data_IF_056812486655
#
_entry.id   IF_056812486655
#
_cell.length_a   1.000
_cell.length_b   1.000
_cell.length_c   1.000
_cell.angle_alpha   90.00
_cell.angle_beta   90.00
_cell.angle_gamma   90.00
#
_symmetry.space_group_name_H-M   'P 1'
#
loop_
_entity.id
_entity.type
_entity.pdbx_description
1 polymer ?
#
# COMPACT_ATOMS: atom_id res chain seq x y z
N UNK A 1 23.31 -4.54 -34.18
CA UNK A 1 22.21 -3.32 -34.50
C UNK A 1 21.21 -3.00 -32.31
N UNK A 2 21.36 -1.69 -32.49
CA UNK A 2 20.80 -1.61 -30.83
C UNK A 2 19.10 -1.87 -31.26
N UNK A 3 18.41 -2.90 -29.85
CA UNK A 3 17.23 -2.96 -29.85
C UNK A 3 16.44 -1.70 -29.76
N UNK A 4 15.67 -1.50 -30.32
CA UNK A 4 14.62 -0.12 -29.97
C UNK A 4 14.39 -0.10 -28.94
N UNK A 5 14.11 1.23 -28.45
CA UNK A 5 13.75 1.78 -27.33
C UNK A 5 12.40 1.26 -26.71
N UNK A 6 11.25 1.65 -27.44
CA UNK A 6 10.39 1.15 -27.16
C UNK A 6 9.98 -0.50 -26.96
N UNK A 7 10.48 -1.74 -27.76
CA UNK A 7 10.50 -2.68 -27.69
C UNK A 7 11.21 -2.87 -26.50
N UNK A 8 12.60 -2.56 -25.67
CA UNK A 8 12.68 -2.82 -24.55
C UNK A 8 11.56 -2.36 -23.37
N UNK A 9 10.85 -1.04 -23.00
CA UNK A 9 10.06 -0.67 -22.98
C UNK A 9 9.19 -1.95 -22.30
N UNK A 10 8.91 -2.34 -24.18
CA UNK A 10 7.24 -3.40 -23.91
C UNK A 10 7.77 -4.77 -23.79
N UNK A 11 8.98 -5.13 -23.33
CA UNK A 11 9.94 -6.66 -22.77
C UNK A 11 9.91 -6.44 -20.95
N UNK A 12 10.44 -5.08 -20.50
CA UNK A 12 10.22 -4.94 -19.49
C UNK A 12 8.99 -4.39 -18.79
N UNK A 13 8.46 -3.88 -18.97
CA UNK A 13 6.79 -4.39 -18.83
C UNK A 13 6.05 -5.26 -18.45
N UNK A 14 6.35 -6.77 -19.16
CA UNK A 14 6.23 -7.80 -18.92
C UNK A 14 6.73 -8.91 -17.79
N UNK A 15 7.32 -8.29 -16.94
CA UNK A 15 8.36 -8.52 -16.13
C UNK A 15 7.84 -8.26 -14.63
N UNK A 16 7.59 -9.35 -13.87
CA UNK A 16 7.45 -9.30 -12.48
C UNK A 16 8.59 -8.41 -11.65
N UNK A 17 7.91 -7.47 -10.70
CA UNK A 17 8.69 -6.31 -9.86
C UNK A 17 9.94 -6.93 -9.26
N UNK A 18 10.22 -8.11 -9.32
CA UNK A 18 11.68 -8.79 -8.87
C UNK A 18 12.55 -8.58 -9.75
N UNK A 19 12.46 -9.06 -11.04
CA UNK A 19 12.83 -9.09 -12.31
C UNK A 19 13.25 -7.53 -12.52
N UNK A 20 12.33 -6.82 -12.29
CA UNK A 20 12.57 -5.41 -12.59
C UNK A 20 13.86 -4.45 -11.59
N UNK A 21 13.76 -5.35 -10.60
CA UNK A 21 14.19 -4.74 -9.42
C UNK A 21 15.92 -5.31 -9.50
N UNK A 22 16.22 -6.46 -10.82
CA UNK A 22 17.56 -6.57 -10.84
C UNK A 22 18.09 -5.65 -12.27
N UNK A 23 16.97 -5.40 -12.61
CA UNK A 23 16.88 -4.92 -14.64
C UNK A 23 17.86 -3.69 -14.24
N UNK A 24 17.06 -2.95 -12.94
CA UNK A 24 17.26 -1.64 -12.77
C UNK A 24 18.78 -1.68 -11.73
N UNK A 25 19.63 -2.74 -11.58
CA UNK A 25 20.87 -2.87 -11.34
C UNK A 25 22.06 -3.00 -12.26
N UNK A 26 21.40 -3.15 -13.54
CA UNK A 26 22.30 -3.00 -14.63
C UNK A 26 22.97 -2.34 -15.20
N UNK A 27 21.89 -1.21 -15.59
CA UNK A 27 22.65 0.24 -15.90
C UNK A 27 21.97 1.59 -15.62
N UNK A 28 22.63 2.96 -15.54
CA UNK A 28 22.16 3.74 -15.36
C UNK A 28 20.57 4.46 -15.93
N UNK A 29 20.35 3.58 -17.51
CA UNK A 29 19.94 3.88 -17.89
C UNK A 29 18.05 2.98 -17.88
N UNK A 30 18.31 1.76 -17.87
CA UNK A 30 17.42 0.72 -17.45
C UNK A 30 17.01 1.82 -15.76
N UNK A 31 17.90 1.78 -14.82
CA UNK A 31 17.16 2.49 -13.66
C UNK A 31 16.31 3.70 -13.51
N UNK A 32 16.64 4.43 -14.89
CA UNK A 32 16.52 5.58 -14.87
C UNK A 32 14.57 5.48 -15.65
N UNK A 33 14.53 4.59 -16.32
CA UNK A 33 13.38 3.76 -17.73
C UNK A 33 12.57 3.13 -15.88
N UNK A 34 13.18 2.40 -15.17
CA UNK A 34 12.03 1.54 -14.27
C UNK A 34 11.44 2.58 -13.38
N UNK A 35 12.08 3.46 -13.07
CA UNK A 35 12.06 4.57 -12.03
C UNK A 35 11.16 5.35 -12.35
N UNK A 36 11.10 5.80 -13.65
CA UNK A 36 10.16 6.94 -14.29
C UNK A 36 8.41 6.27 -14.36
N UNK A 37 7.84 7.66 -13.39
CA UNK A 37 6.40 7.66 -13.44
C UNK A 37 5.55 6.73 -14.57
N UNK A 38 5.98 7.25 -15.90
CA UNK A 38 5.10 6.45 -16.64
C UNK A 38 5.77 5.56 -17.21
N UNK A 39 6.60 4.42 -16.57
CA UNK A 39 7.05 3.17 -16.83
C UNK A 39 5.90 2.41 -15.70
N UNK A 40 5.95 3.22 -14.43
CA UNK A 40 5.34 2.51 -13.69
C UNK A 40 3.61 2.37 -13.64
N UNK A 41 3.21 3.67 -14.40
CA UNK A 41 2.13 3.66 -14.52
C UNK A 41 1.49 2.46 -15.72
N UNK A 42 1.92 2.23 -16.60
CA UNK A 42 2.24 1.18 -17.91
C UNK A 42 2.42 -0.05 -17.17
N UNK A 43 3.14 -0.09 -16.48
CA UNK A 43 3.63 -1.55 -15.52
C UNK A 43 2.35 -2.20 -15.27
N UNK A 44 1.39 -1.33 -14.48
CA UNK A 44 0.66 -0.97 -13.20
C UNK A 44 -0.44 -1.30 -14.08
N UNK A 45 -0.82 -0.61 -15.22
CA UNK A 45 -1.80 -0.95 -16.24
C UNK A 45 -1.82 -2.17 -17.16
N UNK A 46 -0.78 -2.77 -17.24
CA UNK A 46 -0.34 -4.09 -18.27
C UNK A 46 -0.85 -4.74 -17.18
N UNK A 47 -0.69 -4.97 -16.00
CA UNK A 47 -0.69 -5.83 -15.30
C UNK A 47 -2.09 -6.10 -14.63
N UNK A 48 -2.99 -5.24 -14.42
CA UNK A 48 -4.28 -4.86 -14.38
C UNK A 48 -5.16 -5.11 -15.44
N UNK A 49 -4.56 -4.67 -16.78
CA UNK A 49 -5.28 -5.47 -18.19
C UNK A 49 -5.28 -7.20 -18.40
N UNK A 50 -3.80 -7.62 -18.06
CA UNK A 50 -3.85 -8.98 -18.14
C UNK A 50 -3.78 -9.85 -16.72
N UNK A 51 -4.24 -9.53 -15.99
CA UNK A 51 -4.65 -10.47 -14.36
C UNK A 51 -3.15 -10.82 -14.02
N UNK A 52 -2.39 -10.36 -14.33
CA UNK A 52 -0.45 -10.72 -14.05
C UNK A 52 -0.05 -10.32 -13.01
N UNK A 53 1.08 -10.95 -12.35
CA UNK A 53 1.75 -10.49 -11.46
C UNK A 53 0.48 -10.03 -10.05
N UNK A 54 0.02 -10.76 -9.79
CA UNK A 54 -1.15 -10.09 -8.71
C UNK A 54 -0.47 -11.16 -7.84
N UNK A 55 -0.31 -11.00 -6.46
CA UNK A 55 -0.29 -11.77 -5.37
C UNK A 55 -1.46 -11.32 -4.15
N UNK A 56 -1.83 -12.66 -3.40
CA UNK A 56 -2.59 -12.36 -2.42
C UNK A 56 -1.44 -12.32 -1.42
N UNK A 57 -2.21 -11.29 -0.37
CA UNK A 57 -1.56 -10.98 0.47
C UNK A 57 -2.37 -11.76 2.65
N UNK A 58 -1.58 -12.74 2.99
CA UNK A 58 -2.53 -13.56 3.79
C UNK A 58 -2.15 -13.03 5.18
N UNK A 59 -2.89 -12.99 6.12
CA UNK A 59 -2.74 -12.63 7.47
C UNK A 59 -2.99 -13.66 8.50
N UNK A 60 -2.06 -13.48 9.09
CA UNK A 60 -2.26 -14.94 10.67
C UNK A 60 -1.42 -13.84 11.57
N UNK A 61 -1.02 -14.46 12.23
CA UNK A 61 -0.12 -13.93 13.40
C UNK A 61 1.21 -13.03 12.58
N UNK A 62 1.50 -13.24 11.20
CA UNK A 62 2.28 -12.75 10.17
C UNK A 62 1.99 -11.82 9.23
N UNK A 63 2.67 -11.29 8.25
CA UNK A 63 1.89 -11.48 6.70
C UNK A 63 2.86 -12.40 6.00
N UNK A 64 2.09 -12.74 4.99
CA UNK A 64 2.58 -13.47 3.75
C UNK A 64 2.17 -12.94 2.63
N UNK A 65 2.91 -12.94 1.72
CA UNK A 65 2.58 -12.93 0.54
C UNK A 65 2.29 -14.37 -0.25
N UNK A 66 1.33 -14.64 -1.23
CA UNK A 66 1.58 -15.70 -2.32
C UNK A 66 1.14 -15.27 -3.70
N UNK A 67 1.91 -15.64 -4.76
CA UNK A 67 1.83 -15.59 -6.12
C UNK A 67 0.78 -16.24 -6.28
N UNK A 68 -0.33 -15.00 -7.41
CA UNK A 68 -1.53 -15.75 -7.52
C UNK A 68 -2.07 -16.90 -9.06
N UNK A 69 -0.59 -16.49 -9.37
CA UNK A 69 -0.21 -17.37 -10.49
C UNK A 69 0.17 -18.47 -10.08
N UNK A 70 0.94 -18.92 -8.68
CA UNK A 70 1.76 -19.85 -7.86
C UNK A 70 0.74 -19.93 -6.90
N UNK A 71 0.21 -20.75 -6.57
CA UNK A 71 -0.27 -20.87 -5.11
C UNK A 71 0.21 -21.88 -4.59
N UNK A 72 1.77 -22.46 -4.56
CA UNK A 72 2.19 -23.06 -4.14
C UNK A 72 3.02 -23.03 -2.85
N UNK A 73 3.32 -21.48 -2.64
CA UNK A 73 4.39 -21.09 -1.42
C UNK A 73 3.61 -19.78 -1.18
N UNK A 74 3.39 -19.92 0.11
CA UNK A 74 3.70 -18.78 0.95
C UNK A 74 5.08 -18.18 1.33
N UNK A 75 5.48 -16.79 1.05
CA UNK A 75 6.91 -15.94 1.33
C UNK A 75 6.40 -15.45 2.55
N UNK A 76 6.48 -15.21 3.99
CA UNK A 76 6.88 -14.37 4.84
C UNK A 76 7.35 -12.98 4.25
N UNK A 77 6.58 -11.65 5.16
CA UNK A 77 6.73 -10.89 4.24
C UNK A 77 7.12 -9.93 5.84
N UNK A 78 8.75 -9.52 5.55
CA UNK A 78 9.21 -8.66 7.12
C UNK A 78 8.76 -7.09 6.52
N UNK A 79 7.49 -6.71 7.21
CA UNK A 79 7.07 -5.12 7.06
C UNK A 79 7.54 -4.30 8.41
N UNK A 80 7.35 -2.71 7.81
CA UNK A 80 8.20 -1.60 8.81
C UNK A 80 7.19 -1.90 10.23
N UNK A 81 6.33 -2.16 10.43
CA UNK A 81 6.00 -2.56 11.91
C UNK A 81 6.05 -3.59 12.52
N UNK A 82 7.10 -4.77 12.01
CA UNK A 82 7.45 -5.88 12.92
C UNK A 82 9.04 -5.63 13.60
N UNK A 83 9.52 -4.79 14.13
CA UNK A 83 10.58 -4.57 15.03
C UNK A 83 10.92 -5.85 15.46
N UNK A 84 10.14 -6.43 15.87
CA UNK A 84 10.44 -8.31 16.71
C UNK A 84 10.63 -8.95 16.00
N UNK A 85 10.08 -9.30 14.46
CA UNK A 85 9.69 -10.21 14.31
C UNK A 85 8.84 -11.13 15.21
N UNK A 86 7.72 -10.68 15.93
CA UNK A 86 6.96 -11.16 16.38
C UNK A 86 5.54 -11.72 16.12
N UNK A 87 5.27 -10.27 14.68
CA UNK A 87 4.47 -10.71 14.25
C UNK A 87 2.92 -10.23 14.42
N UNK A 88 2.61 -10.38 15.61
CA UNK A 88 1.42 -9.95 16.65
C UNK A 88 1.21 -8.39 16.45
N UNK A 89 0.12 -7.86 16.44
CA UNK A 89 -1.12 -6.83 15.97
C UNK A 89 -1.00 -5.66 14.91
N UNK A 90 -0.02 -6.31 13.91
CA UNK A 90 -0.27 -5.74 12.87
C UNK A 90 -1.69 -6.23 11.45
N UNK A 91 -2.42 -5.18 11.65
CA UNK A 91 -3.75 -5.12 10.53
C UNK A 91 -3.88 -4.44 9.54
N UNK A 92 -3.95 -4.98 8.19
CA UNK A 92 -4.14 -4.01 6.94
C UNK A 92 -5.19 -4.22 6.99
N UNK A 93 -5.07 -2.30 7.00
CA UNK A 93 -6.41 -1.31 6.51
C UNK A 93 -6.59 -1.28 4.90
N UNK A 94 -5.84 -1.45 4.22
CA UNK A 94 -6.14 -1.52 2.68
C UNK A 94 -5.20 -1.67 2.17
N UNK A 95 -5.51 -1.67 0.48
CA UNK A 95 -4.16 -2.30 -0.65
C UNK A 95 -4.78 -1.24 -1.35
N UNK A 96 -3.90 -0.84 -2.29
CA UNK A 96 -4.51 -0.24 -3.45
C UNK A 96 -2.82 0.06 -4.80
N UNK A 97 -3.00 -0.66 -5.71
CA UNK A 97 -1.68 -0.52 -6.80
C UNK A 97 -0.59 -1.14 -6.43
N UNK A 98 -0.50 -2.35 -5.11
CA UNK A 98 0.55 -2.54 -4.91
C UNK A 98 1.02 -1.98 -3.37
N UNK A 99 0.80 -1.61 -3.01
CA UNK A 99 0.46 -0.73 -1.70
C UNK A 99 -0.27 -0.98 -1.08
N UNK A 100 0.02 -1.52 0.15
CA UNK A 100 -0.58 -2.09 1.92
C UNK A 100 -0.37 -0.45 2.71
N UNK A 101 -1.20 -0.26 3.47
CA UNK A 101 -1.59 0.72 4.66
C UNK A 101 -1.97 -0.20 5.62
N UNK A 102 -0.74 -0.29 7.03
CA UNK A 102 -0.49 -1.22 8.20
C UNK A 102 -0.73 -0.65 8.97
N UNK A 103 -1.35 -0.76 10.08
CA UNK A 103 -1.65 -0.12 11.32
C UNK A 103 -0.90 -0.90 11.94
N UNK A 104 0.13 -0.91 12.94
CA UNK A 104 0.38 -1.27 14.24
C UNK A 104 -0.03 -1.19 15.86
N UNK A 105 -0.31 -2.21 16.61
CA UNK A 105 -0.63 -1.73 18.02
C UNK A 105 0.18 -2.02 19.19
N UNK A 106 1.39 -1.78 18.99
CA UNK A 106 2.16 -1.64 20.11
C UNK A 106 2.99 -0.06 20.06
N UNK A 107 2.02 0.48 21.35
CA UNK A 107 2.57 1.99 21.72
C UNK A 107 1.69 2.80 21.47
N UNK A 108 0.44 2.74 20.47
CA UNK A 108 -0.55 4.15 19.93
C UNK A 108 -0.36 3.56 18.38
N UNK A 109 -1.61 4.59 17.92
CA UNK A 109 -1.95 4.38 16.52
C UNK A 109 -0.35 4.53 15.27
N UNK A 110 -0.07 3.30 15.08
CA UNK A 110 1.41 3.48 13.95
C UNK A 110 1.18 3.15 12.59
N UNK A 111 0.76 4.25 11.95
CA UNK A 111 0.25 3.81 10.39
C UNK A 111 1.20 4.11 9.31
N UNK A 112 1.73 2.94 8.74
CA UNK A 112 2.52 2.99 7.46
C UNK A 112 1.62 2.57 6.49
N UNK A 113 2.47 3.88 5.56
CA UNK A 113 2.25 3.09 3.88
C UNK A 113 2.93 2.14 3.93
N UNK A 114 3.11 1.16 2.54
CA UNK A 114 4.33 0.10 2.46
C UNK A 114 4.42 -0.37 1.11
N UNK A 115 5.07 -0.50 0.26
CA UNK A 115 5.31 -1.17 -0.69
C UNK A 115 5.79 -2.09 -0.68
N UNK A 116 5.44 -3.69 -0.42
CA UNK A 116 6.12 -5.28 -0.46
C UNK A 116 7.42 -5.32 -1.11
N UNK A 117 7.22 -5.48 -2.47
CA UNK A 117 7.75 -5.65 -3.65
C UNK A 117 9.25 -4.76 -3.64
N UNK A 118 8.93 -3.36 -3.31
CA UNK A 118 10.36 -2.41 -2.98
C UNK A 118 10.78 -2.42 -2.22
N UNK A 119 10.03 -2.75 -0.99
CA UNK A 119 10.37 -2.88 0.22
C UNK A 119 10.33 -1.28 0.66
N UNK A 120 9.96 0.04 0.28
CA UNK A 120 10.08 1.27 0.27
C UNK A 120 8.70 1.14 1.58
N UNK A 121 8.67 1.74 2.44
CA UNK A 121 7.51 2.25 3.42
C UNK A 121 7.79 3.82 3.93
N UNK A 122 6.76 4.13 4.44
CA UNK A 122 6.75 5.82 5.02
C UNK A 122 5.82 5.56 6.07
N UNK A 123 5.76 6.55 7.20
CA UNK A 123 5.30 6.56 8.30
C UNK A 123 4.42 7.31 7.78
N UNK A 124 3.15 7.35 8.25
CA UNK A 124 1.60 8.55 7.91
C UNK A 124 2.05 9.12 9.42
N UNK A 125 1.76 10.54 9.43
CA UNK A 125 1.82 10.92 10.63
C UNK A 125 -0.64 10.30 11.21
N UNK A 126 -0.64 10.14 12.28
CA UNK A 126 -1.54 9.84 12.54
C UNK A 126 -2.36 11.34 13.83
N UNK A 127 -3.40 12.17 13.04
CA UNK A 127 -3.75 13.15 13.93
C UNK A 127 -4.77 12.24 15.26
N UNK A 128 -4.79 13.44 16.32
CA UNK A 128 -5.79 12.57 17.31
C UNK A 128 -6.99 13.15 16.76
N UNK A 129 -7.75 12.18 17.10
CA UNK A 129 -9.48 12.21 17.48
C UNK A 129 -9.72 13.03 17.99
N UNK A 130 -10.52 14.37 17.49
CA UNK A 130 -10.90 15.40 18.32
C UNK A 130 -12.69 15.00 18.56
N UNK A 131 -12.62 14.96 19.84
CA UNK A 131 -13.93 14.63 20.04
C UNK A 131 -15.15 15.60 20.47
N UNK A 132 -16.45 15.71 19.59
CA UNK A 132 -17.52 16.93 19.60
C UNK A 132 -17.86 17.43 20.71
N UNK A 133 -18.27 18.40 21.24
CA UNK A 133 -18.83 19.00 22.07
C UNK A 133 -20.00 18.38 22.84
N UNK A 134 -20.23 18.03 24.03
CA UNK A 134 -21.03 17.96 24.58
C UNK A 134 -22.09 16.61 23.82
N UNK A 135 -23.03 15.79 24.26
CA UNK A 135 -23.74 14.69 23.97
C UNK A 135 -23.56 13.57 22.81
N UNK A 136 -22.18 13.26 22.75
CA UNK A 136 -21.74 12.20 22.51
C UNK A 136 -20.08 11.61 23.78
N UNK A 137 -21.05 10.36 23.68
CA UNK A 137 -20.66 9.86 24.94
C UNK A 137 -19.01 8.78 24.72
N UNK A 138 -19.01 8.43 23.02
CA UNK A 138 -17.69 7.56 22.79
C UNK A 138 -17.66 8.13 20.93
N UNK A 139 -16.45 7.49 20.89
CA UNK A 139 -15.94 6.72 19.21
C UNK A 139 -16.94 5.63 19.31
N UNK A 140 -18.20 5.62 18.35
CA UNK A 140 -18.06 4.13 17.74
C UNK A 140 -17.51 3.01 17.02
N UNK A 141 -17.46 3.70 15.80
CA UNK A 141 -16.01 2.91 14.89
C UNK A 141 -15.40 4.04 14.21
N UNK A 142 -14.22 3.49 13.77
CA UNK A 142 -13.25 3.95 13.26
C UNK A 142 -12.63 2.87 11.94
N UNK A 143 -12.80 3.57 10.71
CA UNK A 143 -12.87 2.89 9.16
C UNK A 143 -11.79 4.13 8.92
N UNK A 144 -11.21 2.54 7.97
CA UNK A 144 -9.89 3.55 7.28
C UNK A 144 -9.78 3.17 5.48
N UNK A 145 -9.15 3.96 5.19
CA UNK A 145 -9.79 3.61 3.36
C UNK A 145 -8.28 3.78 2.75
N UNK A 146 -8.01 3.01 2.06
CA UNK A 146 -6.43 3.77 1.28
C UNK A 146 -6.91 3.93 -0.40
N UNK A 147 -6.80 4.75 -1.05
CA UNK A 147 -7.38 5.14 -2.72
C UNK A 147 -6.25 6.11 -3.73
N UNK A 148 -6.23 5.36 -4.79
CA UNK A 148 -5.52 6.04 -5.45
C UNK A 148 -6.36 7.33 -6.37
N UNK A 149 -6.33 8.59 -6.18
CA UNK A 149 -6.93 10.30 -6.64
C UNK A 149 -6.36 10.34 -8.07
N UNK A 150 -6.90 10.11 -9.37
CA UNK A 150 -6.28 10.13 -10.75
C UNK A 150 -5.96 11.89 -10.96
N UNK A 151 -6.88 12.43 -10.48
CA UNK A 151 -6.83 13.87 -10.67
C UNK A 151 -5.39 14.52 -9.88
N UNK A 152 -5.18 13.91 -8.51
CA UNK A 152 -4.38 15.25 -7.93
C UNK A 152 -2.99 13.46 -8.21
N UNK A 153 -3.10 12.55 -9.05
CA UNK A 153 -1.93 11.90 -9.16
C UNK A 153 -1.76 11.20 -7.85
N UNK A 154 -1.79 10.71 -6.57
CA UNK A 154 -1.52 10.79 -5.38
C UNK A 154 -2.55 9.30 -4.82
N UNK A 155 -1.84 8.63 -3.89
CA UNK A 155 -2.62 8.08 -3.00
C UNK A 155 -2.92 8.84 -1.61
N UNK A 156 -4.57 8.27 -1.63
CA UNK A 156 -4.78 8.86 -0.66
C UNK A 156 -5.27 7.92 0.65
N UNK A 157 -4.50 8.60 2.05
CA UNK A 157 -5.51 7.70 3.09
C UNK A 157 -6.00 8.45 3.88
N UNK A 158 -7.84 7.69 4.19
CA UNK A 158 -8.81 8.40 5.18
C UNK A 158 -8.99 7.87 5.93
N UNK A 159 -9.12 8.61 7.16
CA UNK A 159 -9.39 8.20 8.38
C UNK A 159 -11.38 8.48 8.50
N UNK A 160 -12.17 7.41 8.84
CA UNK A 160 -13.19 8.37 9.27
C UNK A 160 -13.91 7.79 10.37
N UNK A 161 -14.09 8.51 11.26
CA UNK A 161 -14.47 8.28 12.35
C UNK A 161 -15.95 8.80 13.02
N UNK A 162 -16.73 7.68 13.66
CA UNK A 162 -18.42 7.67 14.05
C UNK A 162 -18.52 8.16 15.64
N UNK A 163 -19.45 8.68 15.97
CA UNK A 163 -19.87 8.99 17.03
C UNK A 163 -20.73 8.73 17.39
N UNK A 164 -21.30 8.07 18.47
CA UNK A 164 -22.70 7.92 19.09
C UNK A 164 -23.10 8.55 19.79
N UNK A 165 -24.62 9.71 19.68
CA UNK A 165 -24.90 10.72 20.78
C UNK A 165 -25.98 10.21 20.89
N UNK A 166 -26.40 10.78 21.67
CA UNK A 166 -28.27 10.09 22.57
C UNK A 166 -29.17 9.78 21.56
N UNK A 167 -29.70 10.80 20.29
CA UNK A 167 -30.31 10.92 19.46
C UNK A 167 -29.05 11.05 17.93
N UNK A 168 -28.43 11.34 17.38
CA UNK A 168 -27.65 11.63 16.47
C UNK A 168 -26.30 10.79 16.16
N UNK A 169 -26.14 10.35 14.95
CA UNK A 169 -24.95 10.19 14.08
C UNK A 169 -23.87 11.34 13.90
N UNK A 170 -22.74 11.29 14.11
CA UNK A 170 -21.82 11.87 13.46
C UNK A 170 -20.69 11.46 12.95
N UNK A 171 -20.62 11.64 11.60
CA UNK A 171 -19.66 11.46 10.47
C UNK A 171 -18.72 12.66 10.32
N UNK A 172 -17.17 12.22 11.23
CA UNK A 172 -16.04 13.05 10.35
C UNK A 172 -15.00 12.44 9.59
N UNK A 173 -14.94 13.15 8.10
CA UNK A 173 -13.99 12.49 7.31
C UNK A 173 -12.86 13.16 7.88
N UNK A 174 -11.89 12.80 8.30
CA UNK A 174 -10.38 13.14 8.39
C UNK A 174 -9.64 12.68 7.50
N UNK A 175 -9.54 13.32 6.24
CA UNK A 175 -8.44 13.60 4.68
C UNK A 175 -7.28 14.32 4.76
N UNK A 176 -6.02 13.66 5.15
CA UNK A 176 -4.88 14.25 4.30
C UNK A 176 -3.70 13.50 4.57
N UNK A 177 -3.40 12.72 4.61
CA UNK A 177 -1.68 12.07 3.86
C UNK A 177 -1.36 11.69 2.70
N UNK A 178 -1.06 12.80 2.12
CA UNK A 178 -0.11 12.42 0.86
C UNK A 178 1.39 11.97 1.25
N UNK A 179 1.09 10.77 -0.03
CA UNK A 179 2.75 10.06 0.14
C UNK A 179 3.58 10.53 -0.16
#
# INVERSE_FOLDING_TARGET
MAIPHDVITEILCRLDVEDLLRYRCLSKRYCCLIDSPDFIKHHLSHSLKTDTHLSLILRDSELYSVNFDSLESAKKLKHPLDENDEGNGTEILGSCNGLLALLGDYGGEKVALWNPSTRKSQMLPVSEIEFPPYNFSCCQFITYGLGYDPNSDDYKFVRMVQFYGQDDILLILKSKFTA
#
